data_IF_564678951643
#
_entry.id   IF_564678951643
#
_cell.length_a   1.000
_cell.length_b   1.000
_cell.length_c   1.000
_cell.angle_alpha   90.00
_cell.angle_beta   90.00
_cell.angle_gamma   90.00
#
_symmetry.space_group_name_H-M   'P 1'
#
loop_
_entity.id
_entity.type
_entity.pdbx_description
1 polymer ?
#
# COMPACT_ATOMS: atom_id res chain seq x y z
N UNK A 1 -11.48 -29.78 28.19
CA UNK A 1 -10.72 -28.94 27.99
C UNK A 1 -10.02 -29.36 26.35
N UNK A 2 -10.28 -28.18 25.72
CA UNK A 2 -9.93 -28.33 24.16
C UNK A 2 -8.40 -28.78 24.57
N UNK A 3 -8.10 -30.12 23.45
CA UNK A 3 -6.61 -30.97 23.39
C UNK A 3 -6.01 -29.85 22.42
N UNK A 4 -4.87 -29.01 23.37
CA UNK A 4 -3.95 -28.47 22.41
C UNK A 4 -3.60 -29.07 21.05
N UNK A 5 -3.27 -30.32 21.62
CA UNK A 5 -2.79 -31.02 20.27
C UNK A 5 -3.79 -31.10 18.61
N UNK A 6 -5.07 -31.18 19.26
CA UNK A 6 -5.90 -31.75 17.95
C UNK A 6 -6.04 -30.33 17.37
N UNK A 7 -6.16 -29.02 17.97
CA UNK A 7 -5.78 -27.76 17.68
C UNK A 7 -4.73 -27.45 16.57
N UNK A 8 -3.45 -27.79 16.78
CA UNK A 8 -1.79 -28.09 16.37
C UNK A 8 -2.44 -28.62 15.12
N UNK A 9 -3.38 -29.35 14.89
CA UNK A 9 -3.59 -30.41 13.71
C UNK A 9 -4.64 -29.70 12.74
N UNK A 10 -5.69 -29.14 13.34
CA UNK A 10 -6.43 -28.48 12.78
C UNK A 10 -5.85 -27.40 12.11
N UNK A 11 -5.13 -26.44 12.78
CA UNK A 11 -4.43 -25.27 11.99
C UNK A 11 -3.44 -25.56 10.89
N UNK A 12 -3.10 -27.02 11.38
CA UNK A 12 -1.79 -27.41 10.44
C UNK A 12 -2.92 -27.18 8.93
N UNK A 13 -4.05 -28.51 8.84
CA UNK A 13 -4.43 -28.75 8.21
C UNK A 13 -5.20 -27.46 7.50
N UNK A 14 -5.67 -26.53 8.06
CA UNK A 14 -5.46 -25.28 7.16
C UNK A 14 -4.44 -24.52 6.59
N UNK A 15 -3.66 -24.19 7.15
CA UNK A 15 -2.86 -23.68 6.98
C UNK A 15 -1.94 -24.34 5.49
N UNK A 16 -2.14 -25.86 4.99
CA UNK A 16 -2.65 -26.09 3.91
C UNK A 16 -3.24 -25.67 2.70
N UNK A 17 -4.45 -25.52 2.98
CA UNK A 17 -4.96 -24.56 2.53
C UNK A 17 -4.78 -23.28 1.94
N UNK A 18 -3.80 -23.28 2.63
CA UNK A 18 -3.19 -21.48 2.21
C UNK A 18 -2.34 -21.02 1.26
N UNK A 19 -3.05 -20.75 0.19
CA UNK A 19 -1.92 -21.76 -1.34
C UNK A 19 -1.34 -19.81 -1.37
N UNK A 20 0.11 -19.83 -1.05
CA UNK A 20 1.11 -18.52 -1.28
C UNK A 20 0.65 -18.53 -2.76
N UNK A 21 1.20 -17.15 -3.13
CA UNK A 21 1.70 -16.57 -4.34
C UNK A 21 2.92 -16.99 -4.74
N UNK A 22 2.87 -17.14 -6.29
CA UNK A 22 4.16 -17.49 -6.33
C UNK A 22 5.36 -15.76 -6.25
N UNK A 23 6.53 -16.39 -6.57
CA UNK A 23 7.60 -15.08 -6.54
C UNK A 23 7.02 -14.17 -7.16
N UNK A 24 6.65 -14.80 -8.90
CA UNK A 24 6.40 -13.88 -10.03
C UNK A 24 5.13 -13.17 -9.74
N UNK A 25 4.27 -13.87 -8.92
CA UNK A 25 3.05 -13.30 -8.88
C UNK A 25 2.97 -11.78 -7.93
N UNK A 26 3.48 -12.20 -6.81
CA UNK A 26 4.35 -10.97 -5.53
C UNK A 26 4.71 -10.19 -6.17
N UNK A 27 5.78 -10.35 -6.92
CA UNK A 27 6.50 -9.60 -7.83
C UNK A 27 5.54 -8.37 -8.90
N UNK A 28 4.32 -8.77 -9.60
CA UNK A 28 3.83 -8.23 -10.30
C UNK A 28 2.63 -7.62 -9.55
N UNK A 29 2.33 -7.96 -8.80
CA UNK A 29 1.59 -7.42 -7.72
C UNK A 29 2.05 -6.00 -7.33
N UNK A 30 3.21 -6.35 -7.02
CA UNK A 30 4.30 -4.92 -6.34
C UNK A 30 4.47 -4.09 -7.33
N UNK A 31 4.62 -4.22 -8.82
CA UNK A 31 5.38 -3.57 -9.82
C UNK A 31 3.64 -2.77 -10.11
N UNK A 32 2.29 -3.36 -10.37
CA UNK A 32 0.79 -2.40 -10.60
C UNK A 32 1.15 -1.52 -9.34
N UNK A 33 1.56 -1.80 -7.87
CA UNK A 33 0.84 -1.12 -6.62
C UNK A 33 2.17 -0.12 -6.77
N UNK A 34 3.51 0.03 -7.16
CA UNK A 34 4.22 1.47 -7.49
C UNK A 34 4.20 1.76 -8.78
N UNK A 35 3.55 1.06 -9.80
CA UNK A 35 3.55 1.80 -10.96
C UNK A 35 1.89 3.59 -10.47
N UNK A 36 1.26 2.83 -9.94
CA UNK A 36 0.25 3.79 -9.38
C UNK A 36 0.76 4.65 -7.69
N UNK A 37 1.76 4.04 -7.04
CA UNK A 37 2.20 4.97 -6.08
C UNK A 37 2.98 5.84 -6.84
N UNK A 38 4.18 6.11 -8.10
CA UNK A 38 4.06 7.34 -9.38
C UNK A 38 3.32 7.66 -9.70
N UNK A 39 2.13 7.32 -10.24
CA UNK A 39 1.57 8.33 -10.46
C UNK A 39 0.71 9.33 -9.45
N UNK A 40 0.58 8.75 -8.27
CA UNK A 40 0.03 9.97 -6.92
C UNK A 40 0.66 10.51 -6.76
N UNK A 41 2.59 10.32 -6.77
CA UNK A 41 3.60 11.17 -6.17
C UNK A 41 3.65 12.21 -7.53
N UNK A 42 3.36 12.02 -8.46
CA UNK A 42 3.51 13.18 -9.74
C UNK A 42 1.97 13.80 -9.59
N UNK A 43 1.05 13.54 -9.51
CA UNK A 43 -0.19 14.32 -8.35
C UNK A 43 0.02 15.33 -7.35
N UNK A 44 0.18 14.69 -6.56
CA UNK A 44 0.99 15.59 -5.59
C UNK A 44 1.91 16.60 -5.40
N UNK A 45 3.09 16.22 -6.33
CA UNK A 45 3.75 17.06 -6.78
C UNK A 45 3.47 18.39 -7.44
N UNK A 46 2.46 18.12 -8.50
CA UNK A 46 1.52 19.59 -9.02
C UNK A 46 1.11 20.16 -8.13
N UNK A 47 0.22 19.16 -7.29
CA UNK A 47 -0.53 20.14 -6.00
C UNK A 47 0.31 20.75 -5.46
N UNK A 48 1.51 20.54 -4.57
CA UNK A 48 2.34 21.39 -4.16
C UNK A 48 2.59 22.32 -4.78
N UNK A 49 2.95 22.67 -6.16
CA UNK A 49 3.49 23.37 -6.55
C UNK A 49 2.11 24.69 -6.47
N UNK A 50 1.25 24.32 -6.77
CA UNK A 50 -0.35 25.02 -7.16
C UNK A 50 -0.64 25.70 -5.44
N UNK A 51 -0.41 24.96 -5.11
CA UNK A 51 -0.45 25.21 -3.53
C UNK A 51 0.99 26.28 -2.86
N UNK A 52 1.52 25.96 -3.38
CA UNK A 52 3.06 27.37 -2.89
C UNK A 52 3.10 28.36 -3.71
N UNK A 53 2.09 28.28 -4.90
CA UNK A 53 1.79 29.74 -6.03
C UNK A 53 0.41 29.92 -5.00
N UNK A 54 -0.55 29.80 -4.70
CA UNK A 54 -1.78 30.38 -3.92
C UNK A 54 -0.93 31.22 -2.50
N UNK A 55 -0.13 30.13 -1.78
CA UNK A 55 0.40 31.07 -0.52
C UNK A 55 1.34 32.31 -0.45
N UNK A 56 2.49 31.86 -1.54
CA UNK A 56 3.05 33.26 -2.00
C UNK A 56 2.02 34.29 -2.42
N UNK A 57 0.93 34.19 -3.03
CA UNK A 57 -0.06 34.87 -3.55
C UNK A 57 -0.92 35.53 -2.18
N UNK A 58 -0.80 34.73 -1.19
CA UNK A 58 -1.76 35.02 -0.06
C UNK A 58 -0.98 35.77 1.06
N UNK A 59 0.96 35.78 1.02
CA UNK A 59 1.36 36.42 1.72
C UNK A 59 1.86 37.59 0.86
N UNK A 60 1.85 37.58 -0.36
CA UNK A 60 2.27 38.62 -0.87
C UNK A 60 0.81 40.27 -0.77
N UNK A 61 -0.71 39.60 -0.39
CA UNK A 61 -1.70 40.59 -0.59
C UNK A 61 -1.86 40.79 0.98
N UNK A 62 -1.25 40.11 1.77
CA UNK A 62 -0.96 40.54 3.44
C UNK A 62 -0.14 41.17 3.78
N UNK A 63 0.98 41.08 3.03
CA UNK A 63 1.63 42.46 3.41
C UNK A 63 2.01 43.40 2.39
#
# INVERSE_FOLDING_TARGET
>A
MKNPIKFIQEVKQEAFKVSWPTWKETLQGALMVFAMAVIMSLFFLLLDQVLKFFLELLLKVSI
#
